data_IF_407168179619
#
_entry.id   IF_407168179619
#
_cell.length_a   1.000
_cell.length_b   1.000
_cell.length_c   1.000
_cell.angle_alpha   90.00
_cell.angle_beta   90.00
_cell.angle_gamma   90.00
#
_symmetry.space_group_name_H-M   'P 1'
#
loop_
_entity.id
_entity.type
_entity.pdbx_description
1 polymer ?
#
# COMPACT_ATOMS: atom_id res chain seq x y z
N UNK A 1 7.61 6.04 -19.87
CA UNK A 1 6.48 4.74 -20.26
C UNK A 1 5.22 4.78 -20.47
N UNK A 2 4.49 5.85 -19.34
CA UNK A 2 3.61 6.18 -19.45
C UNK A 2 3.37 6.93 -19.90
N UNK A 3 3.94 8.72 -20.42
CA UNK A 3 3.80 8.65 -21.36
C UNK A 3 3.90 8.47 -22.78
N UNK A 4 4.84 7.47 -23.31
CA UNK A 4 5.06 6.57 -24.26
C UNK A 4 3.69 5.98 -25.04
N UNK A 5 3.13 5.36 -23.57
CA UNK A 5 2.23 4.13 -23.94
C UNK A 5 0.80 4.89 -23.97
N UNK A 6 0.03 5.96 -23.03
CA UNK A 6 -0.81 7.10 -23.05
C UNK A 6 -0.63 8.23 -23.22
N UNK A 7 0.06 9.17 -23.82
CA UNK A 7 0.59 10.43 -23.34
C UNK A 7 0.00 11.22 -24.45
N UNK A 8 -0.81 10.44 -25.42
CA UNK A 8 -1.63 11.67 -26.14
C UNK A 8 -2.71 10.53 -26.81
N UNK A 9 -2.25 8.95 -26.70
CA UNK A 9 -3.79 8.56 -27.58
C UNK A 9 -4.97 8.50 -26.92
N UNK A 10 -5.01 8.96 -25.71
CA UNK A 10 -6.56 8.66 -25.07
C UNK A 10 -6.78 10.63 -25.27
N UNK A 11 -6.41 11.45 -25.74
CA UNK A 11 -6.89 12.74 -26.07
C UNK A 11 -7.23 12.52 -27.69
N UNK A 12 -7.14 12.06 -28.27
CA UNK A 12 -7.27 11.82 -29.77
C UNK A 12 -8.74 11.87 -30.36
N UNK A 13 -9.49 12.59 -30.82
CA UNK A 13 -10.80 12.92 -31.13
C UNK A 13 -11.24 11.44 -31.84
N UNK A 14 -10.58 10.83 -32.73
CA UNK A 14 -10.89 10.06 -34.06
C UNK A 14 -11.11 8.53 -33.30
N UNK A 15 -10.26 8.66 -32.17
CA UNK A 15 -10.90 7.39 -30.83
C UNK A 15 -11.56 7.53 -30.49
N UNK A 16 -13.24 7.08 -30.71
CA UNK A 16 -14.04 6.92 -30.16
C UNK A 16 -14.21 6.46 -28.83
N UNK A 17 -13.42 5.55 -28.36
CA UNK A 17 -12.88 4.38 -27.18
C UNK A 17 -12.01 4.14 -27.46
N UNK A 18 -10.56 3.95 -26.24
CA UNK A 18 -9.56 3.28 -26.06
C UNK A 18 -9.34 2.62 -24.69
N UNK A 19 -8.79 1.84 -24.94
CA UNK A 19 -8.65 1.25 -23.32
C UNK A 19 -7.19 0.49 -23.41
N UNK A 20 -6.33 0.51 -22.37
CA UNK A 20 -5.26 -0.19 -22.42
C UNK A 20 -5.59 -1.50 -22.03
N UNK A 21 -5.80 -2.37 -22.45
CA UNK A 21 -5.79 -3.95 -21.81
C UNK A 21 -4.20 -4.68 -21.10
N UNK A 22 -3.24 -4.49 -21.50
CA UNK A 22 -2.43 -5.06 -20.68
C UNK A 22 -0.89 -4.53 -21.82
N UNK A 23 0.32 -5.04 -20.83
CA UNK A 23 1.56 -4.14 -21.15
C UNK A 23 2.37 -5.70 -21.18
N UNK A 24 3.36 -5.47 -21.98
CA UNK A 24 4.40 -6.59 -22.56
C UNK A 24 5.65 -6.03 -22.59
N UNK A 25 5.90 -5.93 -21.36
CA UNK A 25 7.38 -5.57 -21.36
C UNK A 25 8.58 -6.38 -21.71
N UNK A 26 9.68 -5.80 -22.33
CA UNK A 26 10.80 -6.65 -22.52
C UNK A 26 11.56 -6.99 -20.92
N UNK A 27 12.05 -7.84 -20.96
CA UNK A 27 13.00 -8.25 -19.74
C UNK A 27 13.88 -7.64 -19.14
N UNK A 28 14.61 -7.20 -20.94
CA UNK A 28 15.79 -5.75 -20.27
C UNK A 28 14.84 -4.51 -20.24
N UNK A 29 14.03 -4.23 -20.49
CA UNK A 29 13.65 -2.97 -19.59
C UNK A 29 12.90 -3.32 -18.62
N UNK A 30 12.73 -4.17 -18.08
CA UNK A 30 11.74 -4.71 -16.97
C UNK A 30 13.11 -4.82 -15.53
N UNK A 31 14.48 -4.90 -15.85
CA UNK A 31 15.55 -5.10 -15.32
C UNK A 31 16.04 -3.53 -14.94
N UNK A 32 15.88 -2.50 -15.75
CA UNK A 32 16.49 -1.08 -15.46
C UNK A 32 15.78 -0.60 -14.06
N UNK A 33 14.26 -1.24 -13.24
CA UNK A 33 13.24 -0.81 -12.00
C UNK A 33 13.91 -2.26 -11.42
N UNK A 34 13.75 -1.17 -9.62
CA UNK A 34 13.84 -2.18 -8.78
C UNK A 34 12.98 -3.24 -8.36
N UNK A 35 12.31 -2.60 -9.24
CA UNK A 35 10.50 -3.66 -8.75
C UNK A 35 10.40 -3.57 -7.44
N UNK A 36 9.62 -4.60 -7.09
CA UNK A 36 9.27 -5.08 -5.47
C UNK A 36 10.63 -5.26 -4.55
N UNK A 37 10.74 -5.01 -3.88
CA UNK A 37 12.10 -5.45 -2.46
C UNK A 37 11.64 -6.46 -2.28
N UNK A 38 10.69 -6.58 -1.43
CA UNK A 38 10.23 -8.25 -0.84
C UNK A 38 9.18 -8.64 -1.65
N UNK A 39 8.56 -8.25 -2.45
CA UNK A 39 7.47 -9.14 -3.10
C UNK A 39 6.56 -9.94 -2.25
N UNK A 40 6.14 -11.32 -3.24
CA UNK A 40 5.03 -11.95 -2.07
C UNK A 40 5.31 -12.78 -1.06
N UNK A 41 6.82 -13.22 -1.10
CA UNK A 41 7.65 -13.89 -0.54
C UNK A 41 7.61 -13.42 0.89
N UNK A 42 8.43 -12.07 0.48
CA UNK A 42 8.67 -11.45 1.83
C UNK A 42 7.38 -10.78 2.18
N UNK A 43 6.49 -10.50 1.65
CA UNK A 43 5.28 -9.91 2.27
C UNK A 43 4.70 -11.42 3.20
N UNK A 44 4.69 -12.59 2.50
CA UNK A 44 4.47 -13.83 3.17
C UNK A 44 5.15 -13.94 4.59
N UNK A 45 6.62 -13.90 4.01
CA UNK A 45 7.77 -13.81 5.27
C UNK A 45 7.48 -13.02 6.83
N UNK A 46 7.11 -11.65 6.45
CA UNK A 46 6.48 -10.63 7.24
C UNK A 46 5.17 -10.97 8.13
N UNK A 47 4.37 -11.62 7.37
CA UNK A 47 3.44 -11.65 7.86
C UNK A 47 3.32 -13.27 8.55
N UNK A 48 4.23 -13.78 9.06
CA UNK A 48 4.48 -15.32 9.25
C UNK A 48 3.31 -16.40 8.60
N UNK A 49 3.30 -16.28 7.71
CA UNK A 49 1.86 -17.13 6.45
C UNK A 49 2.83 -17.39 5.41
N UNK A 50 3.29 -18.65 5.31
CA UNK A 50 4.04 -19.07 4.19
C UNK A 50 2.82 -19.74 3.06
N UNK A 51 2.07 -20.70 3.22
CA UNK A 51 1.49 -21.34 2.51
C UNK A 51 0.04 -20.60 2.36
N UNK A 52 -0.90 -21.00 2.97
CA UNK A 52 -2.69 -19.90 2.82
C UNK A 52 -2.28 -18.42 2.61
N UNK A 53 -4.04 -18.67 2.44
CA UNK A 53 -4.10 -17.39 2.25
C UNK A 53 -3.93 -16.25 3.13
N UNK A 54 -3.76 -14.94 3.45
CA UNK A 54 -3.74 -14.33 4.38
C UNK A 54 -5.43 -13.85 4.79
N UNK A 55 -5.29 -13.64 5.69
CA UNK A 55 -6.43 -13.04 6.67
C UNK A 55 -6.63 -11.76 6.55
N UNK A 56 -6.90 -11.03 5.99
CA UNK A 56 -6.93 -8.91 6.68
C UNK A 56 -8.15 -8.64 6.40
N UNK A 57 -8.09 -7.36 7.23
CA UNK A 57 -9.37 -6.01 7.26
C UNK A 57 -8.83 -4.92 7.06
N UNK A 58 -9.75 -3.67 6.93
CA UNK A 58 -9.08 -2.72 7.25
C UNK A 58 -9.78 -2.21 8.46
N UNK A 59 -9.14 -0.92 9.08
CA UNK A 59 -9.18 -0.13 10.41
C UNK A 59 -10.70 0.64 9.81
N UNK A 60 -11.72 0.11 10.13
CA UNK A 60 -13.06 1.38 10.45
C UNK A 60 -13.93 1.59 11.62
N UNK A 61 -14.08 3.04 11.48
CA UNK A 61 -14.41 3.64 10.30
C UNK A 61 -13.57 4.39 9.96
N UNK A 62 -13.28 5.10 8.56
CA UNK A 62 -12.37 5.89 8.15
C UNK A 62 -11.54 6.87 8.99
N UNK A 63 -12.14 7.63 9.20
CA UNK A 63 -12.38 9.00 10.43
C UNK A 63 -13.34 8.49 11.59
N UNK A 64 -12.62 9.74 12.61
CA UNK A 64 -13.19 9.67 14.16
C UNK A 64 -12.90 8.67 15.10
N UNK A 65 -11.90 7.79 15.38
CA UNK A 65 -11.03 6.58 16.04
C UNK A 65 -10.09 7.73 16.59
N UNK A 66 -9.74 7.60 17.55
CA UNK A 66 -8.79 8.08 18.00
C UNK A 66 -7.36 7.00 18.63
N UNK A 67 -6.26 8.03 18.97
CA UNK A 67 -5.25 6.60 18.51
C UNK A 67 -5.50 5.59 19.30
N UNK A 68 -5.88 5.65 20.70
CA UNK A 68 -6.37 4.54 21.63
C UNK A 68 -7.41 3.82 21.28
N UNK A 69 -8.30 4.32 20.69
CA UNK A 69 -9.44 3.36 20.22
C UNK A 69 -9.16 2.54 19.22
N UNK A 70 -7.99 3.20 18.01
CA UNK A 70 -7.37 2.71 17.29
C UNK A 70 -6.55 1.49 17.69
N UNK A 71 -5.57 1.43 18.96
CA UNK A 71 -5.44 0.28 19.53
C UNK A 71 -6.09 -0.82 20.11
N UNK A 72 -7.00 -0.46 20.82
CA UNK A 72 -7.82 -1.37 21.24
C UNK A 72 -8.74 -2.33 20.23
N UNK A 73 -9.13 -1.67 18.91
CA UNK A 73 -9.66 -2.42 17.85
C UNK A 73 -8.50 -3.20 17.74
N UNK A 74 -7.57 -2.93 16.90
CA UNK A 74 -6.01 -3.72 16.94
C UNK A 74 -5.62 -4.99 17.62
N UNK A 75 -6.03 -4.64 19.19
CA UNK A 75 -5.97 -5.22 20.33
C UNK A 75 -6.90 -6.43 20.03
N UNK A 76 -7.79 -6.29 19.87
CA UNK A 76 -9.63 -7.41 18.88
C UNK A 76 -9.23 -7.97 18.49
N UNK A 77 -8.65 -7.43 16.94
CA UNK A 77 -8.41 -8.01 15.85
C UNK A 77 -7.18 -9.30 15.68
N UNK A 78 -6.31 -8.58 16.53
CA UNK A 78 -5.44 -9.66 16.83
C UNK A 78 -5.58 -11.15 17.69
N UNK A 79 -6.09 -10.36 18.97
CA UNK A 79 -7.26 -11.47 19.58
C UNK A 79 -8.06 -12.72 18.40
N UNK A 80 -8.51 -12.08 17.82
CA UNK A 80 -8.91 -13.05 16.76
C UNK A 80 -8.28 -13.86 15.53
N UNK A 81 -7.02 -13.63 15.86
CA UNK A 81 -6.13 -14.27 14.98
C UNK A 81 -5.85 -13.81 13.36
N UNK A 82 -5.64 -12.74 13.09
CA UNK A 82 -6.04 -11.59 11.87
C UNK A 82 -4.48 -11.77 11.48
N UNK A 83 -4.16 -11.82 10.06
CA UNK A 83 -2.84 -11.95 9.53
C UNK A 83 -2.07 -10.47 9.58
N UNK A 84 -3.69 -9.66 8.43
CA UNK A 84 -3.15 -8.18 7.82
C UNK A 84 -4.26 -7.69 8.69
N UNK A 85 -4.02 -6.17 9.00
CA UNK A 85 -4.52 -5.29 9.22
C UNK A 85 -4.02 -4.07 8.69
N UNK A 86 -4.72 -3.15 7.49
CA UNK A 86 -4.75 -2.20 6.58
C UNK A 86 -5.41 -0.60 7.25
N UNK A 87 -4.48 0.29 7.40
CA UNK A 87 -4.73 1.56 7.69
C UNK A 87 -5.78 1.79 6.92
N UNK A 88 -6.61 2.98 7.02
CA UNK A 88 -7.55 3.21 6.19
C UNK A 88 -6.65 4.41 5.22
N UNK A 89 -7.08 4.54 3.87
CA UNK A 89 -6.50 5.50 2.91
C UNK A 89 -7.02 6.44 3.30
N UNK A 90 -8.21 7.00 3.57
CA UNK A 90 -8.47 8.16 4.34
C UNK A 90 -7.76 8.88 5.38
N UNK A 91 -7.54 7.91 6.00
CA UNK A 91 -6.58 8.20 7.70
C UNK A 91 -4.85 8.88 7.42
N UNK A 92 -5.06 10.14 7.14
CA UNK A 92 -4.02 11.09 7.38
C UNK A 92 -3.35 11.27 8.83
N UNK A 93 -2.51 12.65 8.75
CA UNK A 93 -1.96 12.83 10.17
C UNK A 93 -3.07 13.72 10.66
N UNK A 94 -4.15 13.90 11.18
CA UNK A 94 -5.25 14.62 11.47
C UNK A 94 -4.95 14.53 13.27
N UNK A 95 -5.68 16.34 13.56
CA UNK A 95 -5.19 16.49 15.22
C UNK A 95 -5.97 15.33 16.06
N UNK A 96 -6.79 14.72 15.33
CA UNK A 96 -7.61 13.53 16.34
C UNK A 96 -7.36 12.38 16.46
N UNK A 97 -6.30 12.34 15.43
CA UNK A 97 -5.51 10.83 15.55
C UNK A 97 -4.42 11.19 14.69
N UNK A 98 -3.13 11.85 15.14
CA UNK A 98 -1.69 11.96 14.88
C UNK A 98 -1.39 10.67 14.64
N UNK A 99 -0.44 11.06 13.52
CA UNK A 99 0.07 9.47 13.10
C UNK A 99 1.45 8.84 13.84
N UNK A 100 1.82 9.52 14.67
CA UNK A 100 2.88 8.95 15.55
C UNK A 100 2.14 8.36 16.69
N UNK A 101 1.03 9.13 17.38
CA UNK A 101 0.13 8.02 18.16
C UNK A 101 -0.31 7.27 17.57
N UNK A 102 -0.62 7.26 17.04
CA UNK A 102 -1.84 6.11 16.15
C UNK A 102 -0.59 4.87 15.84
N UNK A 103 0.38 5.14 15.30
CA UNK A 103 1.37 3.64 15.26
C UNK A 103 1.89 3.71 16.88
N UNK A 104 2.51 4.10 17.49
CA UNK A 104 2.53 3.73 19.10
C UNK A 104 1.58 2.86 19.59
N UNK A 105 0.00 3.03 19.10
CA UNK A 105 -0.98 2.85 19.84
C UNK A 105 -1.24 1.56 19.45
N UNK A 106 -0.98 1.26 17.94
CA UNK A 106 -1.00 -0.08 17.27
C UNK A 106 -0.43 -0.94 17.44
N UNK A 107 0.93 -0.31 17.70
CA UNK A 107 1.90 -1.17 17.64
C UNK A 107 2.68 -1.64 19.28
N UNK A 108 2.23 -1.12 19.96
CA UNK A 108 1.75 -1.70 21.13
C UNK A 108 0.89 -2.84 21.73
N UNK A 109 -0.41 -3.09 20.68
CA UNK A 109 -1.39 -3.71 20.68
C UNK A 109 -0.67 -5.60 20.13
N UNK A 110 -0.45 -5.18 19.10
CA UNK A 110 0.59 -6.08 18.14
C UNK A 110 1.22 -6.66 18.94
N UNK A 111 2.90 -6.02 19.33
CA UNK A 111 3.28 -6.44 19.85
C UNK A 111 2.84 -7.50 21.49
N UNK A 112 1.63 -6.97 21.70
CA UNK A 112 1.78 -7.65 23.24
C UNK A 112 0.61 -8.65 23.11
N UNK A 113 -0.06 -9.03 21.45
CA UNK A 113 -0.85 -10.08 21.42
C UNK A 113 0.36 -11.06 20.69
N UNK A 114 1.77 -10.25 20.10
CA UNK A 114 2.15 -11.57 19.23
C UNK A 114 3.48 -12.34 21.07
N UNK A 115 3.74 -11.49 21.94
CA UNK A 115 4.24 -12.12 23.08
C UNK A 115 3.71 -12.91 23.67
N UNK A 116 1.93 -13.04 23.53
CA UNK A 116 1.04 -14.12 23.85
C UNK A 116 0.87 -15.32 23.07
N UNK A 117 1.03 -15.02 21.97
CA UNK A 117 0.48 -16.13 20.81
C UNK A 117 1.58 -16.34 20.25
N UNK A 118 2.83 -15.65 19.80
CA UNK A 118 4.08 -16.02 19.35
C UNK A 118 3.48 -15.51 18.02
N UNK A 119 2.52 -15.06 17.51
CA UNK A 119 2.35 -14.65 16.05
C UNK A 119 2.16 -12.58 15.94
N UNK A 120 2.78 -12.41 14.69
CA UNK A 120 2.71 -10.57 14.41
C UNK A 120 1.97 -10.12 13.78
N UNK A 121 0.58 -9.42 13.79
CA UNK A 121 -0.06 -9.39 12.77
C UNK A 121 0.99 -8.28 11.90
N UNK A 122 0.88 -7.75 10.38
CA UNK A 122 1.15 -7.04 9.94
C UNK A 122 0.16 -6.23 9.75
N UNK A 123 0.66 -5.35 9.78
CA UNK A 123 -0.25 -3.79 9.62
C UNK A 123 0.70 -2.50 8.87
N UNK A 124 -0.34 -2.37 7.66
CA UNK A 124 0.29 -1.63 7.06
C UNK A 124 -0.29 0.01 7.05
N UNK A 125 0.83 1.15 7.18
CA UNK A 125 0.34 2.35 7.65
C UNK A 125 0.25 3.17 6.74
N UNK A 126 -0.70 4.52 6.85
CA UNK A 126 -0.75 5.16 5.76
C UNK A 126 0.30 6.04 5.50
N UNK A 127 1.14 6.07 4.87
CA UNK A 127 2.37 6.96 4.84
C UNK A 127 2.11 8.17 4.33
N UNK A 128 1.18 8.10 3.43
CA UNK A 128 0.38 9.20 2.12
C UNK A 128 1.05 10.46 2.43
N UNK A 129 1.78 11.09 1.65
CA UNK A 129 2.04 12.57 1.80
C UNK A 129 3.34 13.17 1.07
N UNK A 130 3.42 14.23 0.95
CA UNK A 130 4.62 14.36 0.97
C UNK A 130 6.08 13.68 0.90
N UNK A 131 7.24 13.56 -0.18
CA UNK A 131 7.78 12.85 0.03
C UNK A 131 8.91 12.44 1.33
N UNK A 132 9.39 14.12 1.71
CA UNK A 132 9.94 13.73 2.68
C UNK A 132 9.50 13.31 4.12
N UNK A 133 7.87 13.55 3.65
CA UNK A 133 7.05 13.45 5.49
C UNK A 133 7.11 11.72 5.04
N UNK A 134 6.47 10.95 3.99
CA UNK A 134 6.38 9.73 3.80
C UNK A 134 7.73 8.96 4.15
N UNK A 135 8.81 9.54 3.90
CA UNK A 135 10.58 8.70 4.21
C UNK A 135 9.94 9.06 6.20
N UNK A 136 9.75 10.28 6.25
CA UNK A 136 10.08 10.15 8.25
C UNK A 136 8.78 9.20 9.19
N UNK A 137 7.61 9.55 7.89
CA UNK A 137 6.94 8.16 8.66
C UNK A 137 6.84 6.82 8.63
N UNK A 138 7.88 6.09 7.43
CA UNK A 138 8.50 5.17 7.18
C UNK A 138 9.28 5.05 7.90
N UNK A 139 10.14 5.45 8.48
CA UNK A 139 11.58 5.44 9.98
C UNK A 139 10.82 5.52 11.34
N UNK A 140 9.99 6.33 11.41
CA UNK A 140 8.94 5.90 12.62
C UNK A 140 8.42 4.48 12.52
N UNK A 141 7.62 4.08 11.63
CA UNK A 141 7.21 3.36 11.25
C UNK A 141 7.87 1.92 12.12
N UNK A 142 9.50 1.82 11.20
CA UNK A 142 10.63 1.41 11.53
C UNK A 142 10.85 0.97 13.00
N UNK A 143 11.09 2.41 13.58
CA UNK A 143 11.33 2.53 14.82
C UNK A 143 10.25 1.70 15.77
N UNK A 144 9.03 2.13 15.82
CA UNK A 144 8.38 1.08 16.48
C UNK A 144 8.04 -0.12 16.19
N UNK A 145 8.99 -0.73 15.93
CA UNK A 145 8.68 -2.74 15.04
C UNK A 145 7.63 -2.73 14.34
N UNK A 146 7.30 -1.84 13.36
CA UNK A 146 6.38 -2.08 12.23
C UNK A 146 6.81 -3.00 11.20
N UNK A 147 5.80 -3.76 10.43
CA UNK A 147 5.96 -4.77 9.61
C UNK A 147 5.32 -4.31 7.76
N UNK A 148 4.56 -3.13 7.78
CA UNK A 148 4.37 -3.04 7.16
C UNK A 148 4.51 -1.47 6.54
N UNK A 149 3.94 -0.77 5.01
CA UNK A 149 3.63 0.28 4.97
C UNK A 149 2.11 0.52 4.15
N UNK A 150 1.59 1.82 3.48
CA UNK A 150 1.27 1.78 2.89
C UNK A 150 0.99 3.04 2.34
N UNK A 151 0.70 2.79 0.94
CA UNK A 151 0.37 4.48 -0.07
C UNK A 151 -0.38 4.25 -0.87
N UNK A 152 -1.00 5.19 -1.10
CA UNK A 152 -2.20 5.73 -2.02
C UNK A 152 -1.43 5.94 -3.60
N UNK A 153 -1.28 4.88 -4.37
CA UNK A 153 -0.90 5.50 -5.70
C UNK A 153 -0.96 6.54 -6.81
N UNK A 154 -2.37 7.14 -6.53
CA UNK A 154 -2.51 7.94 -7.52
C UNK A 154 -2.38 9.73 -6.78
N UNK A 155 -2.20 9.38 -5.40
CA UNK A 155 -1.88 10.41 -4.28
C UNK A 155 -0.30 10.89 -4.35
N UNK A 156 0.51 9.43 -4.19
CA UNK A 156 2.07 10.15 -4.14
C UNK A 156 2.29 10.25 -5.83
N UNK A 157 1.91 9.32 -7.27
CA UNK A 157 2.35 9.42 -7.71
C UNK A 157 3.47 8.56 -8.40
N UNK A 158 3.99 8.18 -9.43
CA UNK A 158 5.10 7.21 -10.21
C UNK A 158 6.30 7.39 -9.28
N UNK A 159 6.68 8.65 -8.99
CA UNK A 159 7.94 9.41 -8.72
C UNK A 159 8.00 9.01 -6.87
N UNK A 160 6.81 9.38 -6.35
CA UNK A 160 6.75 9.15 -4.52
C UNK A 160 6.77 7.88 -4.21
N UNK A 161 6.02 6.92 -5.66
CA UNK A 161 6.36 5.13 -4.89
C UNK A 161 7.64 5.08 -5.47
N UNK A 162 8.62 5.34 -6.32
CA UNK A 162 9.70 4.78 -6.94
C UNK A 162 10.80 5.08 -5.59
N UNK A 163 10.73 6.84 -4.82
CA UNK A 163 11.43 6.89 -3.71
C UNK A 163 11.47 6.38 -3.12
N UNK A 164 9.89 6.03 -2.00
CA UNK A 164 10.01 5.40 -1.00
C UNK A 164 9.93 3.86 -1.16
N UNK A 165 10.09 3.38 -2.56
CA UNK A 165 10.70 1.72 -2.39
C UNK A 165 11.43 1.54 -2.54
N UNK A 166 12.47 2.77 -2.94
CA UNK A 166 14.07 2.59 -2.58
C UNK A 166 14.39 3.23 -1.35
N UNK A 167 13.82 4.02 -0.75
CA UNK A 167 13.89 4.13 1.29
C UNK A 167 13.62 3.14 2.09
N UNK A 168 12.31 2.42 1.52
CA UNK A 168 11.70 1.65 2.56
C UNK A 168 13.05 0.25 2.77
N UNK A 169 12.30 0.21 3.96
CA UNK A 169 12.95 -1.49 4.58
C UNK A 169 11.68 -2.32 5.06
N UNK A 170 10.70 -2.30 4.56
CA UNK A 170 9.71 -2.46 5.11
C UNK A 170 8.65 -2.73 3.51
N UNK A 171 7.88 -4.13 3.44
CA UNK A 171 7.25 -4.10 2.60
C UNK A 171 5.99 -3.06 2.15
N UNK A 172 5.80 -2.62 0.99
CA UNK A 172 4.70 -1.52 0.70
C UNK A 172 3.53 -2.19 0.27
N UNK A 173 2.34 -2.06 1.16
CA UNK A 173 0.92 -2.22 0.55
C UNK A 173 0.64 -1.18 -0.57
N UNK A 174 0.71 -1.54 -1.42
CA UNK A 174 -0.57 -0.04 -2.73
C UNK A 174 -1.55 -0.23 -2.63
N UNK A 175 -2.02 1.20 -2.31
CA UNK A 175 -3.45 1.25 -2.05
C UNK A 175 -4.00 2.33 -4.01
N UNK A 176 -5.22 1.61 -3.99
CA UNK A 176 -5.63 1.71 -5.51
C UNK A 176 -6.63 2.83 -6.06
N UNK A 177 -6.62 4.01 -4.70
CA UNK A 177 -7.38 5.01 -4.04
C UNK A 177 -7.20 5.74 -5.52
N UNK A 178 -8.76 6.46 -6.39
CA UNK A 178 -8.76 7.08 -7.33
C UNK A 178 -8.62 5.67 -8.47
N UNK A 179 -8.55 4.51 -8.74
CA UNK A 179 -8.62 4.06 -9.61
C UNK A 179 -9.70 3.87 -10.66
N UNK A 180 -10.59 3.75 -9.46
CA UNK A 180 -12.49 3.96 -10.42
C UNK A 180 -12.63 5.86 -11.50
N UNK A 181 -11.38 6.31 -11.34
CA UNK A 181 -11.42 7.18 -12.48
C UNK A 181 -10.97 6.97 -13.55
N UNK A 182 -10.22 6.06 -13.84
CA UNK A 182 -9.07 5.21 -14.43
C UNK A 182 -10.02 3.62 -15.56
N UNK A 183 -11.17 3.53 -14.48
CA UNK A 183 -11.53 2.33 -15.16
C UNK A 183 -12.62 2.35 -15.44
N UNK A 184 -14.04 3.15 -14.89
CA UNK A 184 -15.05 2.62 -14.63
C UNK A 184 -15.96 3.21 -16.33
N UNK A 185 -15.48 3.44 -17.03
CA UNK A 185 -15.89 3.98 -18.47
C UNK A 185 -15.76 2.41 -19.55
N UNK A 186 -16.47 2.07 -19.85
CA UNK A 186 -15.91 0.44 -20.61
C UNK A 186 -15.75 0.57 -21.80
N UNK A 187 -15.29 1.79 -22.40
CA UNK A 187 -14.91 2.20 -23.85
C UNK A 187 -13.30 2.86 -23.41
N UNK A 188 -13.08 3.70 -22.23
CA UNK A 188 -11.81 4.71 -22.25
C UNK A 188 -11.38 4.08 -20.54
N UNK A 189 -10.24 4.34 -20.77
CA UNK A 189 -9.17 3.55 -19.74
C UNK A 189 -7.82 2.85 -19.80
N UNK A 190 -8.00 2.00 -18.72
CA UNK A 190 -7.12 1.20 -18.41
C UNK A 190 -7.66 0.05 -17.72
N UNK A 191 -7.18 -1.33 -18.21
CA UNK A 191 -7.68 -2.53 -17.00
C UNK A 191 -6.22 -2.51 -15.85
N UNK A 192 -6.87 -2.99 -14.75
CA UNK A 192 -5.92 -3.12 -13.74
C UNK A 192 -4.61 -3.93 -13.66
N UNK A 193 -4.60 -5.08 -14.77
CA UNK A 193 -3.29 -5.90 -15.09
C UNK A 193 -2.38 -4.85 -15.93
N UNK A 194 -2.71 -4.20 -16.71
CA UNK A 194 -1.87 -3.13 -17.27
C UNK A 194 -1.52 -2.26 -16.16
N UNK A 195 -2.23 -1.76 -15.53
CA UNK A 195 -1.62 -0.51 -14.58
C UNK A 195 -1.28 -1.00 -13.21
N UNK A 196 -1.16 -2.43 -12.70
CA UNK A 196 -0.78 -2.78 -11.83
C UNK A 196 0.90 -3.27 -12.22
N UNK A 197 1.09 -3.82 -13.42
CA UNK A 197 2.45 -4.23 -14.20
C UNK A 197 3.34 -2.68 -13.84
N UNK A 198 2.99 -1.31 -14.31
CA UNK A 198 3.64 -0.29 -13.94
C UNK A 198 4.16 -0.12 -12.24
N UNK A 199 3.42 -0.16 -11.39
CA UNK A 199 3.04 -0.03 -9.81
C UNK A 199 4.20 -1.10 -9.36
N UNK A 200 4.13 -2.27 -9.72
CA UNK A 200 5.34 -3.14 -9.58
C UNK A 200 6.64 -2.82 -10.16
N UNK A 201 6.39 -2.35 -11.09
CA UNK A 201 8.26 -1.79 -12.07
C UNK A 201 8.58 -0.60 -10.97
N UNK A 202 7.68 0.18 -10.15
CA UNK A 202 8.18 0.89 -9.32
C UNK A 202 8.16 0.86 -8.15
N UNK A 203 7.96 -0.70 -7.60
CA UNK A 203 8.35 -1.06 -6.30
C UNK A 203 7.13 -1.56 -5.22
N UNK A 204 6.06 -1.52 -5.75
CA UNK A 204 4.62 -2.36 -4.78
C UNK A 204 5.00 -3.75 -4.50
N UNK A 205 5.21 -3.91 -3.40
CA UNK A 205 4.87 -5.40 -3.18
C UNK A 205 3.89 -6.16 -3.15
N UNK A 206 2.93 -5.78 -2.72
CA UNK A 206 1.36 -5.87 -2.98
C UNK A 206 0.62 -4.91 -3.14
N UNK A 207 -1.04 -5.40 -3.74
CA UNK A 207 -1.51 -4.20 -3.96
C UNK A 207 -2.90 -4.83 -3.32
N UNK A 208 -3.72 -3.80 -3.40
CA UNK A 208 -5.16 -3.31 -2.93
C UNK A 208 -5.86 -3.92 -4.44
N UNK A 209 -6.96 -5.01 -4.86
CA UNK A 209 -7.29 -5.40 -6.69
C UNK A 209 -9.01 -4.77 -6.12
#
# INVERSE_FOLDING_TARGET
>A
LITTIAGNLFELQPLSGIRLLDLRLPTAFAERYAGPKFGMQGTRAFAGVPERPLIGTIIKPSVGLSADATGALVADLCAGGIDFIKDDELQADGPACPFEDRVKSTMRAVNAAADKTGKKAMVAFNLTGEIDEMRRRHDLVLDYGGTCVMVNLTGVGMSGMIDIGRHTELPIHAHRAGWGALTRDPLLGWSYPAWSKLWRLAGADHMHV
#
